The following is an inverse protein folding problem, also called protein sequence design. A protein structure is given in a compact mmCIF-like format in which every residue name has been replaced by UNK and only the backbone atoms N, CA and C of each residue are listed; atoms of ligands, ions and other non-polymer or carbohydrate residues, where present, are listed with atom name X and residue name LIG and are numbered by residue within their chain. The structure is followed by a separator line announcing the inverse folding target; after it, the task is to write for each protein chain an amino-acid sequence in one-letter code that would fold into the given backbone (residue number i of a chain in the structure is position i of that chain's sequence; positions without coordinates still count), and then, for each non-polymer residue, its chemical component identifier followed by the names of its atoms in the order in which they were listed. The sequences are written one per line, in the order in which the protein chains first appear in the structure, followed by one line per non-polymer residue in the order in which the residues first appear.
data_IF_144664453157
#
_entry.id   IF_144664453157
#
_cell.length_a   1.000
_cell.length_b   1.000
_cell.length_c   1.000
_cell.angle_alpha   90.00
_cell.angle_beta   90.00
_cell.angle_gamma   90.00
#
_symmetry.space_group_name_H-M   'P 1'
#
loop_
_entity.id
_entity.type
_entity.pdbx_description
1 polymer ?
#
# COMPACT_ATOMS: atom_id res chain seq x y z
N UNK A 1 2.52 -8.05 14.21
CA UNK A 1 1.14 -8.73 12.55
C UNK A 1 1.83 -8.14 11.51
N UNK A 2 2.20 -7.00 11.16
CA UNK A 2 2.27 -6.11 10.23
C UNK A 2 4.05 -5.99 9.47
N UNK A 3 4.85 -6.01 10.74
CA UNK A 3 6.37 -5.96 10.31
C UNK A 3 7.05 -7.44 10.11
N UNK A 4 6.72 -7.49 9.33
CA UNK A 4 7.61 -9.23 8.97
C UNK A 4 7.36 -9.02 7.13
N UNK A 5 8.62 -9.22 6.63
CA UNK A 5 8.84 -9.34 5.14
C UNK A 5 8.29 -10.30 4.45
N UNK A 6 7.92 -11.20 5.01
CA UNK A 6 7.08 -12.53 4.16
C UNK A 6 5.28 -11.99 4.34
N UNK A 7 5.33 -11.49 5.50
CA UNK A 7 3.83 -10.83 5.85
C UNK A 7 3.52 -9.83 4.68
N UNK A 8 4.31 -8.84 4.28
CA UNK A 8 4.65 -7.84 3.74
C UNK A 8 3.89 -8.34 2.16
N UNK A 9 5.29 -9.14 1.48
CA UNK A 9 5.09 -9.91 0.57
C UNK A 9 3.95 -10.38 0.20
N UNK A 10 3.29 -11.26 1.23
CA UNK A 10 2.02 -11.65 0.86
C UNK A 10 0.69 -10.75 0.74
N UNK A 11 0.91 -9.85 1.61
CA UNK A 11 0.00 -8.29 0.80
C UNK A 11 0.04 -7.84 -0.31
N UNK A 12 1.03 -8.02 -0.72
CA UNK A 12 1.68 -7.53 -2.09
C UNK A 12 0.84 -8.67 -3.05
N UNK A 13 0.61 -9.73 -2.94
CA UNK A 13 -0.20 -10.38 -4.35
C UNK A 13 -1.77 -9.61 -4.61
N UNK A 14 -2.52 -9.04 -3.69
CA UNK A 14 -3.44 -8.13 -4.00
C UNK A 14 -3.20 -6.76 -5.08
N UNK A 15 -1.66 -6.40 -5.01
CA UNK A 15 -1.35 -5.35 -5.80
C UNK A 15 -1.09 -6.25 -7.41
N UNK A 16 -1.31 -7.64 -7.30
CA UNK A 16 -0.93 -8.38 -8.56
C UNK A 16 -2.43 -8.06 -9.17
N UNK A 17 -2.99 -8.87 -8.48
CA UNK A 17 -4.26 -8.67 -8.31
C UNK A 17 -5.21 -7.18 -9.20
N UNK A 18 -5.01 -6.53 -8.98
CA UNK A 18 -5.33 -5.43 -8.56
C UNK A 18 -4.30 -4.96 -10.49
N UNK A 19 -3.45 -5.48 -10.79
CA UNK A 19 -2.72 -4.78 -11.81
C UNK A 19 -3.80 -6.00 -13.04
N UNK A 20 -3.54 -7.15 -12.50
CA UNK A 20 -4.64 -8.15 -13.76
C UNK A 20 -5.60 -7.37 -14.30
N UNK A 21 -6.60 -7.16 -13.04
CA UNK A 21 -7.77 -6.86 -13.39
C UNK A 21 -7.66 -5.49 -13.86
N UNK A 22 -7.05 -4.22 -13.42
CA UNK A 22 -7.02 -3.25 -14.13
C UNK A 22 -5.89 -3.06 -14.53
N UNK A 23 -5.28 -2.65 -15.78
CA UNK A 23 -4.16 -2.77 -16.19
C UNK A 23 -3.77 -1.71 -16.57
N UNK A 24 -4.70 -0.52 -16.80
CA UNK A 24 -4.73 0.77 -16.63
C UNK A 24 -4.46 1.50 -15.47
N UNK A 25 -4.90 1.52 -14.12
CA UNK A 25 -4.83 1.74 -12.60
C UNK A 25 -3.68 2.88 -12.46
N UNK A 26 -4.19 4.02 -12.57
CA UNK A 26 -3.75 5.42 -11.94
C UNK A 26 -3.37 5.23 -10.40
N UNK A 27 -4.70 5.35 -9.49
CA UNK A 27 -4.16 5.44 -8.51
C UNK A 27 -5.21 4.46 -7.25
N UNK A 28 -4.52 4.12 -6.57
CA UNK A 28 -5.25 3.16 -5.17
C UNK A 28 -4.95 3.62 -4.32
N UNK A 29 -6.12 3.25 -3.60
CA UNK A 29 -6.37 4.03 -1.96
C UNK A 29 -6.66 3.07 -1.36
N UNK A 30 -5.83 2.85 -0.02
CA UNK A 30 -5.20 1.78 0.79
C UNK A 30 -5.56 2.39 2.22
N UNK A 31 -6.25 1.43 2.95
CA UNK A 31 -6.46 1.89 4.29
C UNK A 31 -4.98 1.68 5.35
N UNK A 32 -4.77 2.74 5.94
CA UNK A 32 -3.31 2.72 6.65
C UNK A 32 -3.32 2.74 8.35
N UNK A 33 -3.05 1.62 8.85
CA UNK A 33 -2.61 1.41 9.61
C UNK A 33 -0.87 1.44 10.05
N UNK A 34 -0.85 0.18 10.54
CA UNK A 34 1.13 -0.55 10.70
C UNK A 34 1.93 -0.61 9.17
N UNK A 35 0.80 -0.29 8.15
CA UNK A 35 1.52 -0.25 7.10
C UNK A 35 1.94 -1.76 6.23
N UNK A 36 1.68 -2.93 7.17
CA UNK A 36 2.13 -3.92 6.14
C UNK A 36 1.19 -3.82 4.84
N UNK A 37 0.15 -3.40 4.66
CA UNK A 37 -0.82 -3.79 3.24
C UNK A 37 -0.12 -2.72 2.33
N UNK A 38 -0.46 -1.37 2.70
CA UNK A 38 0.06 -0.55 2.03
C UNK A 38 1.75 -0.35 1.12
N UNK A 39 2.57 -1.44 2.12
CA UNK A 39 3.94 -1.46 1.74
C UNK A 39 3.93 -3.08 0.68
N UNK A 40 3.34 -3.73 0.62
CA UNK A 40 2.94 -5.15 -0.07
C UNK A 40 2.66 -4.51 -1.03
N UNK A 41 1.30 -4.07 -1.37
CA UNK A 41 0.53 -3.24 -2.73
C UNK A 41 0.83 -2.60 -3.23
N UNK A 42 2.12 -1.38 -2.58
CA UNK A 42 2.94 -0.52 -3.23
C UNK A 42 4.13 -0.95 -3.87
N UNK A 43 4.41 -1.79 -3.39
CA UNK A 43 5.40 -2.65 -3.49
C UNK A 43 5.68 -3.64 -5.37
N UNK A 44 4.29 -4.25 -5.35
CA UNK A 44 3.59 -4.85 -6.90
C UNK A 44 3.68 -3.77 -7.16
N UNK A 45 2.37 -2.59 -7.34
CA UNK A 45 2.08 -1.72 -8.65
C UNK A 45 3.52 -0.16 -8.64
N UNK A 46 4.27 -0.33 -7.63
CA UNK A 46 5.55 0.66 -8.08
C UNK A 46 7.07 -0.43 -8.93
N UNK A 47 6.95 -1.38 -8.87
CA UNK A 47 7.50 -2.28 -9.07
C UNK A 47 7.19 -2.61 -10.66
N UNK A 48 6.24 -1.89 -11.52
CA UNK A 48 5.56 -2.06 -12.49
C UNK A 48 5.42 -0.87 -13.23
N UNK A 49 4.94 -0.06 -12.60
CA UNK A 49 4.93 1.43 -12.77
C UNK A 49 4.64 2.94 -11.97
N UNK A 50 6.38 3.13 -11.36
CA UNK A 50 6.07 4.33 -10.85
C UNK A 50 4.91 5.81 -10.90
N UNK A 51 4.74 5.28 -12.13
CA UNK A 51 3.84 6.69 -11.79
C UNK A 51 2.30 6.06 -11.35
N UNK A 52 1.82 5.06 -11.11
CA UNK A 52 0.63 4.84 -9.97
C UNK A 52 0.67 5.27 -8.55
N UNK A 53 -0.32 6.13 -8.34
CA UNK A 53 -0.20 6.77 -7.34
C UNK A 53 -0.59 5.64 -6.36
N UNK A 54 -0.10 5.35 -4.82
CA UNK A 54 -0.45 4.41 -3.54
C UNK A 54 -0.99 5.65 -2.54
N UNK A 55 -2.06 5.99 -2.50
CA UNK A 55 -2.37 6.58 -1.18
C UNK A 55 -3.03 6.11 -0.11
N UNK A 56 -2.21 6.10 0.94
CA UNK A 56 -2.92 5.89 2.45
C UNK A 56 -3.78 6.67 2.73
N UNK A 57 -5.26 5.44 3.29
CA UNK A 57 -6.45 6.45 4.12
C UNK A 57 -6.06 5.78 5.40
N UNK A 58 -5.86 6.80 6.65
CA UNK A 58 -6.04 6.96 8.08
C UNK A 58 -7.47 7.57 8.79
N UNK A 59 -7.87 6.83 9.54
CA UNK A 59 -8.99 8.09 10.32
C UNK A 59 -8.36 9.03 10.70
N UNK A 60 -8.98 10.30 11.31
CA UNK A 60 -8.26 11.22 11.80
C UNK A 60 -7.15 11.29 13.37
N UNK A 61 -8.30 10.28 14.16
CA UNK A 61 -8.11 10.27 15.83
C UNK A 61 -7.30 8.96 15.45
N UNK A 62 -6.64 8.73 14.67
CA UNK A 62 -5.74 7.24 14.79
C UNK A 62 -4.58 7.00 13.48
N UNK A 63 -4.43 8.41 12.94
CA UNK A 63 -3.56 8.76 11.96
C UNK A 63 -1.56 8.42 11.90
N UNK A 64 -1.59 7.54 13.10
CA UNK A 64 -0.51 7.59 13.50
C UNK A 64 0.92 7.21 12.38
N UNK A 65 0.61 6.63 11.36
CA UNK A 65 1.68 6.80 9.86
C UNK A 65 1.99 7.93 9.72
N UNK A 66 0.63 8.61 9.41
CA UNK A 66 1.22 10.36 8.82
C UNK A 66 1.80 11.10 9.82
N UNK A 67 1.46 11.02 11.27
CA UNK A 67 2.36 11.48 12.38
C UNK A 67 3.98 11.16 11.90
N UNK A 68 3.84 9.64 11.89
CA UNK A 68 5.29 9.58 11.80
C UNK A 68 5.93 9.74 10.41
N UNK A 69 5.23 10.17 9.36
CA UNK A 69 6.14 10.70 8.18
C UNK A 69 6.61 12.35 8.64
N UNK A 70 5.35 12.81 9.25
CA UNK A 70 5.86 14.32 9.74
C UNK A 70 7.32 14.92 10.87
N UNK A 71 7.86 13.71 11.39
CA UNK A 71 8.81 13.85 12.09
C UNK A 71 10.43 13.75 11.24
#
# INVERSE_FOLDING_TARGET
PFDDPYVIAGQGTIGLEILQDFPAVDTVLVPLSGGGLIAGIALALKSTNLAIRVIGVSMAEGAVMAKSLMV
#
